data_IF_634346604517
#
_entry.id   IF_634346604517
#
_cell.length_a   1.000
_cell.length_b   1.000
_cell.length_c   1.000
_cell.angle_alpha   90.00
_cell.angle_beta   90.00
_cell.angle_gamma   90.00
#
_symmetry.space_group_name_H-M   'P 1'
#
loop_
_entity.id
_entity.type
_entity.pdbx_description
1 polymer ?
#
# COMPACT_ATOMS: atom_id res chain seq x y z
N UNK A 1 -52.16 37.52 47.58
CA UNK A 1 -52.86 36.20 47.92
C UNK A 1 -53.26 35.58 47.51
N UNK A 2 -53.04 34.13 46.89
CA UNK A 2 -52.21 32.99 47.17
C UNK A 2 -51.02 32.23 46.57
N UNK A 3 -50.26 32.08 47.02
CA UNK A 3 -49.05 31.54 46.57
C UNK A 3 -49.23 29.67 46.00
N UNK A 4 -49.48 29.10 45.24
CA UNK A 4 -48.40 27.43 45.21
C UNK A 4 -47.57 27.81 44.57
N UNK A 5 -46.48 27.75 44.50
CA UNK A 5 -45.00 27.11 43.93
C UNK A 5 -45.67 25.37 43.76
N UNK A 6 -45.19 25.32 42.25
CA UNK A 6 -45.18 23.66 42.05
C UNK A 6 -43.62 23.70 41.37
N UNK A 7 -42.82 23.14 42.29
CA UNK A 7 -41.51 22.82 41.71
C UNK A 7 -41.36 21.42 40.89
N UNK A 8 -41.62 22.04 39.23
CA UNK A 8 -41.35 20.52 38.80
C UNK A 8 -39.93 20.08 38.72
N UNK A 9 -39.01 19.35 39.14
CA UNK A 9 -38.15 18.52 39.48
C UNK A 9 -37.89 18.11 37.82
N UNK A 10 -37.19 19.26 36.80
CA UNK A 10 -36.36 18.54 35.78
C UNK A 10 -34.92 17.64 35.81
N UNK A 11 -35.28 16.50 35.91
CA UNK A 11 -34.73 15.27 35.66
C UNK A 11 -34.45 15.20 34.12
N UNK A 12 -33.80 15.89 33.94
CA UNK A 12 -33.42 15.43 32.48
C UNK A 12 -32.16 14.21 32.40
N UNK A 13 -32.96 13.33 32.20
CA UNK A 13 -31.72 11.75 31.84
C UNK A 13 -31.44 12.32 30.51
N UNK A 14 -29.73 12.04 30.46
CA UNK A 14 -29.26 11.93 29.65
C UNK A 14 -28.61 10.46 29.34
N UNK A 15 -29.77 10.37 28.47
CA UNK A 15 -30.24 9.03 27.83
C UNK A 15 -28.85 9.44 26.51
N UNK A 16 -28.32 8.37 26.34
CA UNK A 16 -27.18 8.26 25.44
C UNK A 16 -27.80 7.94 24.54
N UNK A 17 -28.33 8.96 23.38
CA UNK A 17 -28.47 8.28 21.48
C UNK A 17 -28.09 7.60 21.39
N UNK A 18 -28.30 5.99 21.23
CA UNK A 18 -27.94 5.36 20.81
C UNK A 18 -28.29 5.24 19.45
N UNK A 19 -28.26 5.86 17.81
CA UNK A 19 -28.24 6.45 16.84
C UNK A 19 -28.50 4.78 16.44
N UNK A 20 -29.72 4.61 15.69
CA UNK A 20 -30.16 3.29 15.48
C UNK A 20 -29.34 3.15 13.96
N UNK A 21 -28.09 2.05 13.74
CA UNK A 21 -27.60 1.98 12.59
C UNK A 21 -28.72 1.75 11.32
N UNK A 22 -29.03 2.38 10.53
CA UNK A 22 -29.39 2.23 9.03
C UNK A 22 -29.31 0.45 8.61
N UNK A 23 -30.53 0.03 9.00
CA UNK A 23 -30.30 -1.30 8.20
C UNK A 23 -30.04 -1.32 6.80
N UNK A 24 -29.16 -2.21 5.95
CA UNK A 24 -29.09 -2.08 4.88
C UNK A 24 -29.90 -2.71 4.02
N UNK A 25 -30.29 -1.69 3.13
CA UNK A 25 -31.53 -1.85 2.02
C UNK A 25 -31.04 -3.62 0.99
N UNK A 26 -32.24 -4.64 1.31
CA UNK A 26 -32.04 -5.72 0.90
C UNK A 26 -32.20 -5.94 -0.52
N UNK A 27 -31.17 -6.06 -1.69
CA UNK A 27 -31.38 -6.30 -2.98
C UNK A 27 -31.60 -7.47 -3.32
N UNK A 28 -32.26 -7.99 -4.44
CA UNK A 28 -32.33 -9.43 -4.69
C UNK A 28 -32.26 -9.72 -6.41
N UNK A 29 -30.80 -9.50 -6.20
CA UNK A 29 -30.63 -10.27 -7.61
C UNK A 29 -31.14 -11.32 -8.41
N UNK A 30 -31.50 -11.22 -9.38
CA UNK A 30 -32.59 -12.40 -10.12
C UNK A 30 -31.35 -12.72 -10.90
N UNK A 31 -31.52 -13.45 -11.62
CA UNK A 31 -30.53 -14.63 -12.85
C UNK A 31 -30.49 -14.08 -14.16
N UNK A 32 -29.27 -13.95 -14.93
CA UNK A 32 -29.50 -13.24 -16.15
C UNK A 32 -30.14 -13.59 -17.04
N UNK A 33 -30.86 -12.88 -17.69
CA UNK A 33 -31.51 -14.05 -18.95
C UNK A 33 -30.90 -13.79 -20.39
N UNK A 34 -31.72 -14.26 -21.02
CA UNK A 34 -31.30 -13.63 -22.70
C UNK A 34 -32.05 -14.57 -23.85
N UNK A 35 -32.31 -14.00 -24.77
CA UNK A 35 -33.08 -14.54 -26.22
C UNK A 35 -32.40 -15.63 -26.96
N UNK A 36 -30.85 -15.40 -26.64
CA UNK A 36 -29.52 -15.93 -27.98
C UNK A 36 -28.49 -16.81 -27.02
N UNK A 37 -27.96 -16.53 -25.57
CA UNK A 37 -26.87 -16.82 -25.03
C UNK A 37 -27.29 -18.17 -24.35
N UNK A 38 -26.48 -19.21 -24.42
CA UNK A 38 -26.41 -20.18 -23.57
C UNK A 38 -26.30 -20.52 -22.49
N UNK A 39 -26.56 -21.24 -21.55
CA UNK A 39 -26.86 -21.56 -20.02
C UNK A 39 -25.21 -21.18 -19.48
N UNK A 40 -24.61 -22.38 -20.24
CA UNK A 40 -23.47 -21.36 -19.12
C UNK A 40 -23.10 -20.05 -19.27
N UNK A 41 -23.17 -19.15 -20.26
CA UNK A 41 -22.68 -18.31 -20.42
C UNK A 41 -23.79 -17.19 -19.68
N UNK A 42 -25.23 -17.60 -19.22
CA UNK A 42 -25.61 -17.25 -18.25
C UNK A 42 -25.31 -17.30 -17.04
N UNK A 43 -24.85 -18.24 -16.43
CA UNK A 43 -24.47 -18.86 -15.36
C UNK A 43 -23.04 -18.31 -14.87
N UNK A 44 -21.92 -17.51 -15.99
CA UNK A 44 -20.94 -16.60 -16.08
C UNK A 44 -21.43 -15.24 -15.43
N UNK A 45 -22.39 -14.86 -16.69
CA UNK A 45 -23.13 -13.53 -16.64
C UNK A 45 -23.42 -13.35 -15.14
N UNK A 46 -24.42 -13.92 -14.46
CA UNK A 46 -25.33 -14.05 -13.55
C UNK A 46 -23.99 -14.36 -11.98
N UNK A 47 -23.04 -14.85 -12.12
CA UNK A 47 -22.07 -15.25 -11.08
C UNK A 47 -20.80 -13.93 -11.55
N UNK A 48 -20.72 -13.04 -12.18
CA UNK A 48 -20.34 -11.80 -12.08
C UNK A 48 -20.99 -10.57 -11.79
N UNK A 49 -22.50 -10.36 -12.20
CA UNK A 49 -23.27 -9.55 -11.91
C UNK A 49 -23.54 -9.83 -9.81
N UNK A 50 -23.47 -10.96 -9.48
CA UNK A 50 -23.24 -11.27 -7.88
C UNK A 50 -21.79 -10.89 -7.24
N UNK A 51 -20.75 -11.19 -8.00
CA UNK A 51 -19.25 -10.80 -7.47
C UNK A 51 -19.87 -9.04 -7.88
N UNK A 52 -19.72 -8.29 -8.97
CA UNK A 52 -20.09 -7.20 -8.60
C UNK A 52 -21.16 -6.61 -7.52
N UNK A 53 -22.18 -6.87 -7.02
CA UNK A 53 -23.24 -6.26 -6.30
C UNK A 53 -22.43 -6.77 -5.17
N UNK A 54 -21.71 -7.82 -4.50
CA UNK A 54 -20.75 -7.95 -3.12
C UNK A 54 -19.72 -7.21 -2.75
N UNK A 55 -19.33 -5.81 -3.89
CA UNK A 55 -18.34 -5.31 -3.74
C UNK A 55 -19.13 -3.91 -3.05
N UNK A 56 -20.42 -3.83 -3.30
CA UNK A 56 -21.24 -2.73 -2.72
C UNK A 56 -21.73 -2.39 -1.51
N UNK A 57 -21.01 -2.15 -0.34
CA UNK A 57 -21.37 -2.49 1.32
C UNK A 57 -22.50 -1.44 1.47
N UNK A 58 -23.45 -1.16 0.87
CA UNK A 58 -24.34 -0.05 1.01
C UNK A 58 -25.61 -1.15 0.84
N UNK A 59 -25.61 -2.30 0.63
CA UNK A 59 -26.26 -3.48 -0.07
C UNK A 59 -26.57 -4.72 0.71
N UNK A 60 -27.42 -5.42 1.56
CA UNK A 60 -27.62 -6.36 1.86
C UNK A 60 -28.33 -7.62 0.60
N UNK A 61 -26.91 -7.80 0.07
CA UNK A 61 -27.25 -8.99 -1.35
C UNK A 61 -27.86 -10.23 -1.00
N UNK A 62 -29.33 -10.58 -1.18
CA UNK A 62 -29.86 -12.25 -0.94
C UNK A 62 -29.72 -12.75 -2.08
N UNK A 63 -29.40 -14.30 -1.60
CA UNK A 63 -29.02 -15.22 -2.19
C UNK A 63 -30.20 -15.01 -3.94
N UNK A 64 -29.95 -15.59 -4.78
CA UNK A 64 -30.42 -15.81 -5.88
C UNK A 64 -31.32 -17.03 -5.98
N UNK A 65 -32.90 -16.59 -6.59
CA UNK A 65 -33.68 -17.97 -6.57
C UNK A 65 -33.34 -18.95 -7.14
N UNK A 66 -33.25 -20.07 -7.12
CA UNK A 66 -33.16 -21.26 -7.47
C UNK A 66 -33.75 -21.34 -8.79
N UNK A 67 -35.87 -20.77 -8.57
CA UNK A 67 -36.18 -21.14 -10.13
C UNK A 67 -36.08 -19.95 -11.10
N UNK A 68 -35.96 -20.23 -12.26
CA UNK A 68 -35.76 -19.38 -13.29
C UNK A 68 -36.58 -17.91 -13.12
N UNK A 69 -35.82 -16.99 -13.51
CA UNK A 69 -36.82 -15.79 -13.88
C UNK A 69 -38.13 -15.90 -14.63
N UNK A 70 -38.09 -16.72 -15.32
CA UNK A 70 -39.10 -17.42 -16.59
C UNK A 70 -40.33 -17.86 -15.52
N UNK A 71 -39.87 -18.81 -14.91
CA UNK A 71 -40.80 -19.34 -13.84
C UNK A 71 -41.30 -18.42 -12.41
N UNK A 72 -40.42 -17.63 -12.19
CA UNK A 72 -40.93 -16.90 -10.96
C UNK A 72 -41.97 -15.90 -11.45
N UNK A 73 -42.22 -15.55 -12.98
CA UNK A 73 -42.64 -14.82 -13.39
C UNK A 73 -44.01 -15.25 -13.73
N UNK A 74 -44.36 -16.50 -13.93
CA UNK A 74 -45.22 -17.73 -14.53
C UNK A 74 -45.64 -17.47 -13.10
N UNK A 75 -45.24 -17.93 -12.07
CA UNK A 75 -45.70 -18.26 -10.15
C UNK A 75 -46.64 -16.94 -9.95
N UNK A 76 -45.61 -15.93 -9.95
CA UNK A 76 -46.55 -14.53 -9.82
C UNK A 76 -47.61 -13.43 -10.49
N UNK A 77 -47.79 -14.81 -11.45
CA UNK A 77 -48.86 -14.16 -12.40
C UNK A 77 -48.94 -13.25 -13.78
N UNK A 78 -47.65 -12.86 -14.20
CA UNK A 78 -47.01 -11.69 -14.28
C UNK A 78 -47.04 -12.08 -16.07
N UNK A 79 -46.98 -10.92 -16.81
CA UNK A 79 -47.08 -11.24 -18.55
C UNK A 79 -45.44 -11.29 -18.82
N UNK A 80 -44.73 -10.31 -17.96
CA UNK A 80 -43.24 -9.90 -18.53
C UNK A 80 -42.71 -9.26 -16.81
N UNK A 81 -41.16 -9.12 -17.15
CA UNK A 81 -40.47 -9.47 -16.16
C UNK A 81 -40.12 -7.39 -15.67
N UNK A 82 -41.73 -6.52 -15.71
CA UNK A 82 -41.20 -5.74 -15.76
C UNK A 82 -41.80 -4.52 -14.42
N UNK A 83 -41.34 -3.26 -14.12
CA UNK A 83 -41.37 -2.67 -12.76
C UNK A 83 -42.62 -3.34 -12.03
N UNK A 84 -43.92 -3.57 -12.26
CA UNK A 84 -44.75 -4.10 -11.67
C UNK A 84 -44.68 -5.39 -11.15
N UNK A 85 -44.19 -6.35 -11.96
CA UNK A 85 -43.83 -8.19 -11.55
C UNK A 85 -42.51 -8.10 -10.95
N UNK A 86 -41.58 -7.36 -11.25
CA UNK A 86 -40.43 -7.08 -10.03
C UNK A 86 -40.49 -6.64 -8.80
N UNK A 87 -41.25 -5.69 -8.57
CA UNK A 87 -41.88 -4.91 -7.37
C UNK A 87 -42.59 -6.25 -6.02
N UNK A 88 -43.71 -7.70 -6.78
CA UNK A 88 -44.21 -8.61 -6.52
C UNK A 88 -43.16 -9.30 -6.46
N UNK A 89 -42.00 -10.23 -6.87
CA UNK A 89 -41.32 -10.31 -6.63
C UNK A 89 -40.43 -10.47 -5.61
N UNK A 90 -40.03 -9.27 -5.90
CA UNK A 90 -39.31 -8.51 -4.42
C UNK A 90 -40.13 -8.55 -2.75
N UNK A 91 -41.32 -8.11 -2.87
CA UNK A 91 -42.25 -8.28 -2.10
C UNK A 91 -42.49 -9.74 -1.36
N UNK A 92 -42.69 -10.82 -2.23
CA UNK A 92 -42.45 -12.08 -1.78
C UNK A 92 -41.50 -12.73 -1.22
N UNK A 93 -40.23 -12.10 -1.90
CA UNK A 93 -38.67 -12.41 -1.27
C UNK A 93 -38.08 -11.70 -0.11
N UNK A 94 -39.36 -10.80 0.82
CA UNK A 94 -38.52 -9.45 1.51
C UNK A 94 -37.31 -8.76 1.50
N UNK A 95 -37.03 -8.86 0.19
CA UNK A 95 -36.34 -7.63 -0.76
C UNK A 95 -36.72 -5.94 -1.04
N UNK A 96 -35.85 -5.10 -0.48
CA UNK A 96 -36.35 -3.55 -0.47
C UNK A 96 -35.53 -3.21 -2.10
N UNK A 97 -35.14 -3.72 -2.97
CA UNK A 97 -34.88 -3.38 -4.38
C UNK A 97 -34.77 -5.07 -4.74
N UNK A 98 -35.41 -4.89 -6.26
CA UNK A 98 -34.72 -6.39 -7.27
C UNK A 98 -33.72 -5.62 -7.84
N UNK A 99 -33.05 -6.70 -8.36
CA UNK A 99 -32.50 -6.23 -9.53
C UNK A 99 -32.06 -7.37 -10.98
N UNK A 100 -32.79 -7.12 -12.13
CA UNK A 100 -32.82 -7.54 -13.14
C UNK A 100 -31.79 -7.56 -14.08
N UNK A 101 -31.15 -8.29 -15.20
CA UNK A 101 -30.29 -8.07 -16.41
C UNK A 101 -30.93 -8.88 -17.55
N UNK A 102 -31.29 -8.64 -18.76
CA UNK A 102 -31.31 -9.23 -19.57
C UNK A 102 -30.55 -8.89 -20.90
N UNK A 103 -30.47 -10.05 -21.64
CA UNK A 103 -29.32 -9.56 -22.87
C UNK A 103 -29.84 -10.57 -23.92
N UNK A 104 -30.52 -9.04 -24.83
CA UNK A 104 -30.97 -9.42 -25.95
C UNK A 104 -30.21 -9.29 -27.15
N UNK A 105 -29.72 -10.51 -27.94
CA UNK A 105 -29.62 -10.11 -29.64
C UNK A 105 -30.55 -9.66 -30.59
N UNK A 106 -30.35 -8.58 -31.19
CA UNK A 106 -30.98 -8.21 -31.99
C UNK A 106 -29.92 -7.84 -33.68
N UNK A 107 -30.06 -8.52 -34.32
CA UNK A 107 -29.22 -8.31 -35.69
C UNK A 107 -27.58 -8.32 -35.77
N UNK A 108 -27.62 -9.13 -34.71
CA UNK A 108 -26.01 -9.36 -34.36
C UNK A 108 -25.57 -8.80 -33.03
N UNK A 109 -26.10 -7.77 -32.88
CA UNK A 109 -26.20 -6.77 -31.39
C UNK A 109 -26.55 -7.42 -30.58
N UNK A 110 -25.78 -7.06 -29.65
CA UNK A 110 -26.35 -7.51 -27.99
C UNK A 110 -26.64 -6.42 -27.29
N UNK A 111 -27.70 -6.08 -26.44
CA UNK A 111 -27.96 -4.82 -26.05
C UNK A 111 -28.18 -5.79 -24.53
N UNK A 112 -28.06 -4.76 -23.75
CA UNK A 112 -28.12 -5.06 -22.19
C UNK A 112 -29.16 -4.35 -21.53
N UNK A 113 -30.15 -4.70 -21.09
CA UNK A 113 -30.87 -3.85 -20.43
C UNK A 113 -31.27 -4.72 -18.84
N UNK A 114 -30.94 -3.38 -17.76
CA UNK A 114 -30.82 -4.07 -16.70
C UNK A 114 -31.81 -2.89 -15.89
N UNK A 115 -33.03 -3.57 -15.05
CA UNK A 115 -33.91 -2.90 -14.17
C UNK A 115 -33.19 -3.31 -12.45
N UNK A 116 -33.66 -2.12 -11.82
CA UNK A 116 -32.97 -1.98 -10.39
C UNK A 116 -34.68 -1.21 -10.12
N UNK A 117 -35.35 -2.28 -9.55
CA UNK A 117 -36.46 -1.61 -8.76
C UNK A 117 -36.61 -1.54 -7.41
N UNK A 118 -37.35 0.03 -7.05
CA UNK A 118 -37.32 -0.55 -5.55
C UNK A 118 -38.93 -0.98 -5.32
N UNK A 119 -38.55 -1.70 -4.43
CA UNK A 119 -39.55 -2.51 -4.28
C UNK A 119 -40.91 -1.31 -3.24
N UNK A 120 -40.56 -1.01 -2.68
CA UNK A 120 -41.56 0.24 -1.85
C UNK A 120 -42.38 1.14 -3.00
N UNK A 121 -41.22 1.73 -3.65
CA UNK A 121 -42.09 2.93 -4.48
C UNK A 121 -42.24 2.37 -5.69
N UNK A 122 -41.88 1.52 -6.47
CA UNK A 122 -42.21 1.04 -7.35
C UNK A 122 -41.22 1.47 -8.58
N UNK A 123 -40.22 2.56 -7.89
CA UNK A 123 -39.28 3.49 -9.00
C UNK A 123 -38.20 2.46 -9.87
N UNK A 124 -38.58 2.67 -10.86
CA UNK A 124 -37.27 1.42 -12.16
C UNK A 124 -36.11 2.59 -12.44
N UNK A 125 -35.03 2.39 -12.17
CA UNK A 125 -33.97 2.67 -12.91
C UNK A 125 -33.74 1.65 -13.99
N UNK A 126 -33.53 2.10 -15.22
CA UNK A 126 -33.69 0.96 -16.51
C UNK A 126 -32.58 1.62 -17.75
N UNK A 127 -31.50 1.83 -17.08
CA UNK A 127 -30.13 1.83 -18.31
C UNK A 127 -30.11 0.75 -19.04
N UNK A 128 -29.64 1.15 -21.07
CA UNK A 128 -29.63 0.24 -21.86
C UNK A 128 -28.37 0.65 -22.34
N UNK A 129 -27.18 -0.70 -23.13
CA UNK A 129 -26.05 -0.23 -23.37
C UNK A 129 -26.15 -1.54 -24.69
N UNK A 130 -25.34 -1.03 -25.87
CA UNK A 130 -25.19 -2.13 -26.97
C UNK A 130 -23.68 -2.61 -27.05
N UNK A 131 -23.61 -3.27 -27.60
CA UNK A 131 -22.69 -3.96 -28.39
C UNK A 131 -22.42 -5.09 -29.28
N UNK A 132 -21.67 -5.03 -30.30
CA UNK A 132 -21.34 -6.09 -31.77
C UNK A 132 -20.63 -7.24 -31.23
N UNK A 133 -20.18 -7.13 -29.93
CA UNK A 133 -19.14 -8.32 -29.14
C UNK A 133 -19.70 -9.13 -28.83
N UNK A 134 -19.75 -10.40 -28.53
CA UNK A 134 -20.43 -11.30 -27.40
C UNK A 134 -19.57 -11.36 -26.04
N UNK A 135 -18.14 -10.74 -26.55
CA UNK A 135 -17.32 -11.86 -25.15
C UNK A 135 -17.09 -9.82 -24.72
N UNK A 136 -17.83 -9.18 -25.23
CA UNK A 136 -18.20 -8.00 -24.77
C UNK A 136 -19.71 -7.80 -23.45
N UNK A 137 -20.09 -8.69 -23.92
CA UNK A 137 -21.58 -8.53 -23.17
C UNK A 137 -20.93 -8.53 -21.41
N UNK A 138 -20.08 -9.55 -20.79
CA UNK A 138 -19.79 -9.26 -19.30
C UNK A 138 -19.06 -8.16 -18.84
N UNK A 139 -18.03 -7.06 -19.74
CA UNK A 139 -18.09 -5.84 -19.70
C UNK A 139 -18.97 -4.22 -19.79
N UNK A 140 -20.20 -4.53 -20.52
CA UNK A 140 -21.15 -4.09 -20.73
C UNK A 140 -22.07 -4.47 -19.51
N UNK A 141 -22.37 -6.02 -19.42
CA UNK A 141 -23.35 -6.03 -17.72
C UNK A 141 -22.43 -4.98 -16.77
N UNK A 142 -20.98 -5.35 -16.62
CA UNK A 142 -20.73 -4.77 -15.44
C UNK A 142 -20.58 -2.95 -15.58
N UNK A 143 -20.83 -2.31 -16.37
CA UNK A 143 -20.77 -0.98 -17.27
C UNK A 143 -22.29 -0.43 -16.55
N UNK A 144 -22.99 -1.41 -17.02
CA UNK A 144 -24.91 -0.93 -17.08
C UNK A 144 -25.39 -1.29 -15.35
N UNK A 145 -24.47 -1.93 -14.90
CA UNK A 145 -25.03 -2.20 -12.66
C UNK A 145 -24.37 -1.01 -12.26
N UNK A 146 -23.21 -0.63 -12.51
CA UNK A 146 -22.29 1.20 -12.65
C UNK A 146 -23.39 2.18 -12.77
N UNK A 147 -24.07 1.87 -13.73
CA UNK A 147 -24.81 3.13 -14.77
C UNK A 147 -26.38 2.65 -13.25
N UNK A 148 -26.57 2.03 -12.53
CA UNK A 148 -27.99 1.61 -12.09
C UNK A 148 -27.40 1.69 -10.62
N UNK A 149 -26.36 1.65 -9.81
CA UNK A 149 -25.88 0.96 -8.53
C UNK A 149 -25.03 2.69 -8.42
N UNK A 150 -24.41 3.44 -9.25
CA UNK A 150 -23.53 4.44 -9.03
C UNK A 150 -22.18 3.79 -9.41
N UNK A 151 -20.95 4.23 -9.22
CA UNK A 151 -19.68 3.86 -9.31
C UNK A 151 -18.84 2.96 -8.13
N UNK A 152 -18.32 1.72 -8.63
CA UNK A 152 -18.11 0.76 -7.71
C UNK A 152 -17.27 1.56 -6.71
N UNK A 153 -17.76 1.36 -5.49
CA UNK A 153 -17.34 2.17 -4.38
C UNK A 153 -15.61 1.91 -4.00
N UNK A 154 -14.72 2.65 -4.50
CA UNK A 154 -13.25 2.32 -4.41
C UNK A 154 -13.39 1.69 -2.66
N UNK A 155 -13.05 0.34 -2.45
CA UNK A 155 -12.45 -0.31 -1.11
C UNK A 155 -11.73 1.04 -0.42
N UNK A 156 -12.62 1.53 0.55
CA UNK A 156 -12.27 2.54 1.75
C UNK A 156 -10.79 2.40 2.33
N UNK A 157 -9.79 2.72 1.81
CA UNK A 157 -8.44 2.93 2.55
C UNK A 157 -8.37 2.77 3.78
N UNK A 158 -8.95 1.89 4.71
CA UNK A 158 -8.64 2.46 6.09
C UNK A 158 -7.50 2.96 6.66
N UNK A 159 -7.25 4.35 6.94
CA UNK A 159 -6.19 4.89 7.42
C UNK A 159 -6.09 4.79 8.61
N UNK A 160 -5.30 4.25 9.68
CA UNK A 160 -5.28 4.26 11.13
C UNK A 160 -3.97 5.07 11.56
N UNK A 161 -3.78 5.55 12.56
CA UNK A 161 -2.75 6.38 13.77
C UNK A 161 -2.17 4.98 14.48
N UNK A 162 -1.05 5.24 14.04
CA UNK A 162 0.02 3.77 14.80
C UNK A 162 0.88 4.77 15.88
N UNK A 163 1.28 4.03 17.08
CA UNK A 163 2.15 4.74 17.52
C UNK A 163 2.90 3.90 17.76
N UNK A 164 4.34 3.72 17.88
CA UNK A 164 5.41 3.48 18.06
C UNK A 164 6.37 4.11 18.74
N UNK A 165 7.05 3.28 19.70
CA UNK A 165 7.79 3.69 20.86
C UNK A 165 8.86 3.03 21.16
N UNK A 166 10.18 3.52 21.54
CA UNK A 166 11.57 2.67 21.85
C UNK A 166 11.72 2.62 23.30
N UNK A 167 12.43 2.12 23.75
CA UNK A 167 13.28 1.62 24.97
C UNK A 167 14.66 1.50 24.47
N UNK A 168 16.02 2.58 24.59
CA UNK A 168 15.57 3.83 25.19
C UNK A 168 14.83 4.58 24.27
N UNK A 169 14.26 5.68 24.76
CA UNK A 169 13.42 7.06 23.41
C UNK A 169 14.26 7.72 22.29
N UNK A 170 14.02 8.22 21.69
CA UNK A 170 14.81 8.46 20.49
C UNK A 170 15.75 7.78 19.30
N UNK A 171 14.83 6.86 19.03
CA UNK A 171 15.70 5.95 18.20
C UNK A 171 14.81 6.34 16.63
N UNK A 172 15.24 6.43 15.52
CA UNK A 172 15.17 6.86 14.33
C UNK A 172 14.30 5.45 13.72
N UNK A 173 13.38 6.01 13.29
CA UNK A 173 11.69 5.06 12.99
C UNK A 173 11.74 4.88 11.23
N UNK A 174 11.97 3.93 10.55
CA UNK A 174 11.59 3.44 9.56
C UNK A 174 10.53 2.57 9.17
N UNK A 175 9.73 3.33 8.30
CA UNK A 175 8.62 2.24 7.73
C UNK A 175 8.88 1.75 6.58
N UNK A 176 8.82 0.58 6.35
CA UNK A 176 9.30 0.07 4.91
C UNK A 176 11.04 1.37 4.53
N UNK A 177 10.82 1.80 3.83
CA UNK A 177 12.16 2.66 3.54
C UNK A 177 11.80 4.17 3.89
N UNK A 178 10.96 4.69 4.17
CA UNK A 178 10.63 5.96 4.31
C UNK A 178 10.98 6.41 5.92
N UNK A 179 11.70 6.96 6.37
CA UNK A 179 12.00 7.64 7.56
C UNK A 179 10.67 8.54 7.86
N UNK A 180 9.93 7.92 8.82
CA UNK A 180 8.55 8.99 9.65
C UNK A 180 8.76 9.30 11.05
N UNK A 181 10.02 9.59 11.59
CA UNK A 181 10.24 10.57 12.68
C UNK A 181 11.55 9.41 14.17
N UNK A 182 11.82 10.41 14.88
CA UNK A 182 12.09 9.20 15.75
C UNK A 182 11.24 9.07 17.00
N UNK A 183 11.28 8.31 17.59
CA UNK A 183 10.39 7.36 19.16
C UNK A 183 10.52 7.98 19.65
N UNK A 184 9.65 8.60 20.78
CA UNK A 184 8.02 7.72 20.21
C UNK A 184 7.62 8.28 19.22
N UNK A 185 6.62 8.38 18.12
CA UNK A 185 6.33 8.49 16.88
C UNK A 185 4.67 8.15 16.63
N UNK A 186 4.01 9.33 16.09
CA UNK A 186 2.68 9.09 15.65
C UNK A 186 2.60 8.78 13.88
N UNK A 187 2.33 7.96 13.18
CA UNK A 187 2.30 7.57 12.43
C UNK A 187 0.95 7.27 11.09
N UNK A 188 0.65 7.95 10.36
CA UNK A 188 -1.17 7.41 9.45
C UNK A 188 -0.50 6.47 8.92
N UNK A 189 -1.00 5.36 9.14
CA UNK A 189 -0.59 3.52 8.25
C UNK A 189 -1.54 3.07 7.54
N UNK A 190 -2.20 2.92 6.27
CA UNK A 190 -3.34 2.13 6.03
C UNK A 190 -3.04 0.78 6.44
N UNK A 191 -4.74 0.27 6.36
CA UNK A 191 -4.45 -1.12 6.55
C UNK A 191 -3.58 -1.89 6.12
N UNK A 192 -2.78 -2.96 6.52
CA UNK A 192 -1.21 -3.66 5.97
C UNK A 192 -0.60 -3.86 6.82
N UNK A 193 0.61 -4.38 6.23
CA UNK A 193 1.34 -5.38 6.87
C UNK A 193 2.99 -4.57 6.54
N UNK A 194 3.27 -4.08 7.74
CA UNK A 194 4.92 -3.26 7.23
C UNK A 194 5.79 -3.73 8.22
N UNK A 195 6.95 -3.86 6.88
CA UNK A 195 8.31 -3.93 7.72
C UNK A 195 8.79 -2.42 8.30
N UNK A 196 8.92 -2.86 9.88
CA UNK A 196 9.61 -1.66 10.71
C UNK A 196 11.09 -1.64 10.97
N UNK A 197 11.62 -0.52 10.27
CA UNK A 197 13.11 -0.79 10.88
C UNK A 197 13.41 0.43 12.33
N UNK A 198 14.43 0.52 13.01
CA UNK A 198 14.53 1.36 14.20
C UNK A 198 16.11 1.11 14.25
N UNK A 199 16.77 2.20 14.53
CA UNK A 199 17.92 3.03 14.44
C UNK A 199 18.22 3.45 15.30
N UNK A 200 19.47 3.49 16.59
CA UNK A 200 19.78 4.48 17.08
C UNK A 200 21.49 4.34 17.81
N UNK A 201 22.00 5.23 17.40
CA UNK A 201 23.46 5.37 17.66
C UNK A 201 23.88 4.57 19.02
N UNK A 202 24.63 3.63 18.72
CA UNK A 202 25.44 3.04 20.07
C UNK A 202 24.33 1.79 20.36
N UNK A 203 23.48 1.26 19.66
CA UNK A 203 22.05 0.39 19.54
C UNK A 203 22.53 -0.79 18.40
N UNK A 204 22.10 -2.10 18.60
CA UNK A 204 21.98 -2.76 17.35
C UNK A 204 20.64 -2.36 16.64
N UNK A 205 20.38 -2.54 14.99
CA UNK A 205 19.88 -1.91 14.44
C UNK A 205 18.30 -2.93 14.45
N UNK A 206 17.19 -3.01 14.56
CA UNK A 206 15.75 -3.78 14.62
C UNK A 206 15.01 -4.00 13.92
N UNK A 207 14.81 -4.61 13.37
CA UNK A 207 13.41 -4.57 11.61
C UNK A 207 12.80 -5.76 12.89
N UNK A 208 11.41 -5.47 12.59
CA UNK A 208 10.54 -5.91 13.11
C UNK A 208 8.97 -6.06 11.89
N UNK A 209 8.45 -6.65 11.44
CA UNK A 209 6.97 -6.70 10.74
C UNK A 209 6.16 -6.82 11.96
N UNK A 210 4.96 -5.52 11.50
CA UNK A 210 3.78 -5.30 11.87
C UNK A 210 2.64 -5.00 11.09
N UNK A 211 1.75 -5.67 12.00
CA UNK A 211 -0.05 -5.46 11.02
C UNK A 211 -0.45 -4.50 11.27
N UNK A 212 -0.75 -3.50 10.61
CA UNK A 212 -2.27 -2.66 11.35
C UNK A 212 -3.41 -3.02 10.30
N UNK A 213 -4.60 -3.65 11.21
CA UNK A 213 -5.73 -4.17 11.27
C UNK A 213 -6.54 -3.67 12.01
N UNK A 214 -7.90 -3.60 11.65
CA UNK A 214 -8.59 -2.96 12.72
C UNK A 214 -9.30 -3.74 13.51
N UNK A 215 -9.32 -4.04 14.96
CA UNK A 215 -9.19 -4.28 16.36
C UNK A 215 -7.74 -4.96 16.88
N UNK A 216 -6.71 -4.43 16.23
CA UNK A 216 -5.35 -5.23 16.76
C UNK A 216 -4.72 -4.24 17.84
N UNK A 217 -4.10 -4.23 18.37
CA UNK A 217 -3.37 -3.10 19.20
C UNK A 217 -2.79 -1.96 17.96
N UNK A 218 -2.98 -0.51 17.80
CA UNK A 218 -1.99 0.05 16.87
C UNK A 218 -1.01 1.05 18.07
N UNK A 219 -0.66 0.35 19.10
CA UNK A 219 0.34 1.00 19.98
C UNK A 219 1.90 0.03 19.94
N UNK A 220 3.37 0.08 19.54
CA UNK A 220 3.99 -0.58 19.47
C UNK A 220 5.17 -0.42 19.98
N UNK A 221 5.96 -1.22 21.03
CA UNK A 221 6.73 -0.69 22.28
C UNK A 221 7.70 -1.45 21.83
N UNK A 222 9.49 -0.84 21.54
CA UNK A 222 10.40 -2.18 21.17
C UNK A 222 11.80 -1.38 21.83
N UNK A 223 12.23 -2.34 22.44
CA UNK A 223 13.27 -2.63 23.10
C UNK A 223 14.68 -2.80 22.29
N UNK A 224 15.88 -1.95 22.11
CA UNK A 224 17.07 -1.98 21.83
C UNK A 224 18.15 -2.44 22.31
N UNK A 225 18.95 -3.51 21.89
CA UNK A 225 20.08 -3.47 22.57
C UNK A 225 21.56 -2.85 22.40
N UNK A 226 21.72 -2.62 23.24
CA UNK A 226 23.59 -1.57 22.77
C UNK A 226 24.20 -2.32 22.07
N UNK A 227 24.94 -2.01 21.25
CA UNK A 227 26.21 -2.41 20.27
C UNK A 227 26.69 -2.88 21.92
N UNK A 228 27.72 -4.11 22.04
CA UNK A 228 28.70 -4.69 22.42
C UNK A 228 30.40 -4.77 21.63
N UNK A 229 30.79 -3.54 22.14
CA UNK A 229 32.01 -3.76 21.50
C UNK A 229 33.13 -4.44 22.07
N UNK A 230 33.53 -5.07 21.25
CA UNK A 230 34.74 -5.93 21.99
C UNK A 230 35.94 -5.23 22.60
N UNK A 231 36.09 -5.63 23.79
CA UNK A 231 37.07 -4.94 24.51
C UNK A 231 37.95 -5.01 23.67
N UNK A 232 39.02 -3.97 23.54
CA UNK A 232 39.87 -3.60 22.86
C UNK A 232 40.57 -4.63 23.31
N UNK A 233 41.48 -5.85 22.64
CA UNK A 233 42.78 -6.69 22.72
C UNK A 233 43.78 -5.96 23.57
N UNK A 234 43.68 -6.19 24.77
CA UNK A 234 44.75 -5.85 25.59
C UNK A 234 46.04 -5.64 24.22
N UNK A 235 46.44 -4.42 24.01
CA UNK A 235 47.77 -4.55 23.31
C UNK A 235 48.80 -5.31 24.15
N UNK A 236 49.29 -6.11 23.18
CA UNK A 236 49.85 -7.14 23.53
C UNK A 236 51.59 -5.96 24.66
N UNK A 237 52.34 -6.11 25.47
CA UNK A 237 53.21 -5.55 26.17
C UNK A 237 54.18 -4.81 25.07
N UNK A 238 54.31 -4.10 25.04
CA UNK A 238 54.79 -2.87 23.73
C UNK A 238 55.78 -4.23 22.99
N UNK A 239 55.76 -4.70 21.90
CA UNK A 239 57.20 -4.76 21.15
C UNK A 239 57.49 -3.90 20.55
N UNK A 240 58.39 -2.91 21.24
CA UNK A 240 58.87 -2.01 21.30
C UNK A 240 59.48 -2.67 19.59
N UNK A 241 59.02 -2.30 18.51
CA UNK A 241 59.81 -1.93 17.54
C UNK A 241 61.30 -1.43 17.40
N UNK A 242 61.73 -2.07 17.41
CA UNK A 242 63.64 -1.58 17.45
C UNK A 242 63.57 -0.85 15.91
N UNK A 243 63.38 -0.01 15.84
CA UNK A 243 63.64 0.82 14.77
C UNK A 243 65.19 0.45 14.45
N UNK A 244 65.09 -0.71 13.97
CA UNK A 244 66.60 -1.21 13.12
C UNK A 244 66.59 0.17 12.50
N UNK A 245 67.50 1.03 12.63
CA UNK A 245 68.64 2.19 11.85
C UNK A 245 68.53 1.41 10.86
N UNK A 246 68.55 1.13 10.03
CA UNK A 246 69.25 0.56 8.56
C UNK A 246 70.54 1.38 8.02
N UNK A 247 71.60 1.22 8.78
CA UNK A 247 72.58 2.06 9.07
C UNK A 247 73.06 2.80 7.36
N UNK A 248 73.09 3.73 7.27
CA UNK A 248 73.06 4.63 5.93
C UNK A 248 74.35 4.06 4.68
N UNK A 249 75.06 3.55 5.52
CA UNK A 249 76.58 3.21 4.64
C UNK A 249 75.55 1.39 4.03
N UNK A 250 74.44 0.96 3.65
CA UNK A 250 74.40 -0.21 3.28
C UNK A 250 73.19 0.06 2.20
N UNK A 251 72.93 1.32 1.70
CA UNK A 251 72.09 1.64 0.71
C UNK A 251 73.42 1.89 -0.53
N UNK A 252 73.45 1.20 -1.70
CA UNK A 252 74.36 0.93 -3.07
C UNK A 252 74.96 2.37 -3.63
N UNK A 253 73.84 3.64 -3.44
CA UNK A 253 74.65 5.04 -3.53
C UNK A 253 75.52 5.48 -2.64
N UNK A 254 75.60 5.04 -1.63
CA UNK A 254 76.22 5.60 -0.71
C UNK A 254 77.80 5.32 -0.90
N UNK A 255 78.27 4.30 -1.83
CA UNK A 255 79.49 3.84 -2.40
C UNK A 255 79.54 4.93 -3.65
N UNK A 256 78.83 5.42 -4.26
CA UNK A 256 79.39 6.04 -5.39
C UNK A 256 79.85 7.44 -5.30
N UNK A 257 79.52 8.12 -3.87
CA UNK A 257 80.16 9.59 -3.34
C UNK A 257 81.63 9.33 -2.83
N UNK A 258 81.78 8.05 -2.02
CA UNK A 258 83.30 7.94 -1.45
C UNK A 258 84.20 7.66 -2.57
N UNK A 259 83.69 6.61 -3.64
CA UNK A 259 84.75 6.31 -4.54
C UNK A 259 85.03 7.24 -5.39
N UNK A 260 84.05 8.49 -5.97
CA UNK A 260 84.84 9.86 -6.43
C UNK A 260 86.07 10.37 -5.82
N UNK A 261 85.84 10.69 -4.53
CA UNK A 261 86.81 11.19 -3.80
C UNK A 261 88.15 10.83 -3.36
N UNK A 262 88.40 9.23 -3.38
CA UNK A 262 89.65 8.38 -3.29
C UNK A 262 90.43 8.72 -4.50
N UNK A 263 90.22 8.40 -5.92
CA UNK A 263 90.57 8.35 -7.16
C UNK A 263 91.31 9.92 -7.24
N UNK A 264 90.83 10.94 -6.95
CA UNK A 264 90.83 12.07 -7.66
C UNK A 264 92.12 12.97 -6.81
N UNK A 265 92.47 11.93 -6.15
CA UNK A 265 93.90 13.18 -5.11
C UNK A 265 95.48 12.43 -5.38
N UNK A 266 95.39 11.64 -6.55
CA UNK A 266 96.77 10.76 -6.70
C UNK A 266 97.36 11.17 -8.05
N UNK A 267 97.22 12.13 -9.23
CA UNK A 267 97.47 12.33 -9.93
C UNK A 267 97.84 13.93 -10.22
N UNK A 268 97.29 15.07 -9.34
CA UNK A 268 97.46 16.53 -8.91
C UNK A 268 99.25 17.15 -9.33
N UNK A 269 100.27 15.92 -9.31
CA UNK A 269 101.46 16.81 -8.57
C UNK A 269 102.08 16.14 -9.88
N UNK A 270 101.63 15.77 -11.43
CA UNK A 270 102.37 15.36 -12.49
C UNK A 270 102.53 16.27 -14.02
N UNK A 271 101.27 17.39 -14.25
CA UNK A 271 101.32 18.23 -15.36
C UNK A 271 100.46 19.22 -15.16
N UNK A 272 101.58 19.99 -14.11
CA UNK A 272 101.93 21.67 -14.99
C UNK A 272 102.43 21.60 -16.14
N UNK A 273 101.27 21.44 -16.97
CA UNK A 273 101.80 21.81 -18.44
C UNK A 273 100.56 21.53 -19.53
N UNK A 274 99.40 22.36 -20.03
CA UNK A 274 99.58 23.39 -20.91
C UNK A 274 98.62 24.31 -20.71
N UNK A 275 98.39 25.59 -20.47
CA UNK A 275 97.16 26.58 -21.02
C UNK A 275 96.62 25.73 -22.06
N UNK A 276 95.76 27.02 -22.52
CA UNK A 276 94.71 27.77 -23.64
C UNK A 276 93.53 26.73 -23.71
N UNK A 277 92.29 27.35 -23.63
CA UNK A 277 91.65 29.17 -24.09
C UNK A 277 90.83 29.08 -23.62
N UNK A 278 89.96 29.98 -23.18
CA UNK A 278 88.96 30.81 -23.64
C UNK A 278 87.54 30.33 -23.46
N UNK A 279 86.98 31.47 -22.88
CA UNK A 279 85.92 32.22 -23.06
C UNK A 279 84.73 31.85 -23.46
N UNK A 280 83.57 32.85 -23.73
CA UNK A 280 83.05 34.14 -22.49
C UNK A 280 81.29 34.17 -22.96
N UNK A 281 80.78 34.02 -22.68
CA UNK A 281 79.38 34.91 -22.76
C UNK A 281 78.09 34.02 -21.98
N UNK A 282 77.46 35.23 -20.85
CA UNK A 282 76.70 36.35 -20.99
C UNK A 282 75.46 36.17 -21.88
N UNK A 283 74.28 36.77 -21.63
CA UNK A 283 73.77 37.36 -20.90
C UNK A 283 72.53 37.38 -21.30
N UNK A 284 71.55 37.76 -20.05
CA UNK A 284 70.14 38.86 -20.31
C UNK A 284 69.00 38.55 -21.60
N UNK A 285 68.01 38.49 -21.26
CA UNK A 285 67.33 39.51 -20.39
C UNK A 285 65.52 39.03 -19.96
#
# INVERSE_FOLDING_TARGET
MNIRCIIAVALILFGKQVFPKEAKPKILPLRVTSNRLQKEELQSLTSQLLEKLQKYPGFEVLPPPEADPMDLMIDSGCTDLDSQCLQNIGKSAGADKVLYAEVIEEKGRFKIQIRLVDVKTGESKVPEGETEAKERTADLLALAVERVLGPEPKKAETVFEVSISTEPAGADVYVGNDFVGSAPVKVRLKQGVYNIRLSRVGYEEKAERIEVIKDKPLSFAFTLNPIELPKPAAIPPGEEKKREKKAFYKTWWFWTTVGVVVAGSGVGAFFLAQRHGETVGQSRF
#
